data_IF_392466598883
#
_entry.id   IF_392466598883
#
_cell.length_a   1.000
_cell.length_b   1.000
_cell.length_c   1.000
_cell.angle_alpha   90.00
_cell.angle_beta   90.00
_cell.angle_gamma   90.00
#
_symmetry.space_group_name_H-M   'P 1'
#
loop_
_entity.id
_entity.type
_entity.pdbx_description
1 polymer ?
#
# COMPACT_ATOMS: atom_id res chain seq x y z
N UNK A 1 -11.79 -6.86 4.89
CA UNK A 1 -11.19 -5.47 4.85
C UNK A 1 -9.98 -5.27 5.22
N UNK A 2 -9.12 -4.24 5.19
CA UNK A 2 -7.94 -3.65 5.75
C UNK A 2 -8.22 -2.66 5.81
N UNK A 3 -8.09 -1.98 7.15
CA UNK A 3 -8.08 -0.48 7.50
C UNK A 3 -6.63 -0.26 7.66
N UNK A 4 -5.67 0.79 6.93
CA UNK A 4 -4.69 1.84 8.05
C UNK A 4 -5.14 2.64 8.61
N UNK A 5 -5.33 2.83 9.99
CA UNK A 5 -6.13 3.86 10.63
C UNK A 5 -4.88 5.17 10.79
N UNK A 6 -5.69 6.08 11.17
CA UNK A 6 -5.12 7.36 11.29
C UNK A 6 -3.06 7.21 12.04
N UNK A 7 -2.54 7.51 11.35
CA UNK A 7 -1.22 7.53 12.22
C UNK A 7 0.09 7.33 11.15
N UNK A 8 1.20 7.56 11.28
CA UNK A 8 2.52 7.59 10.32
C UNK A 8 3.05 6.57 10.44
N UNK A 9 2.81 5.60 9.38
CA UNK A 9 3.35 4.28 9.20
C UNK A 9 4.60 4.02 8.05
N UNK A 10 6.05 3.72 8.61
CA UNK A 10 7.07 3.28 7.41
C UNK A 10 6.56 1.95 6.91
N UNK A 11 6.81 1.96 5.46
CA UNK A 11 5.98 0.84 4.63
C UNK A 11 7.19 0.63 4.37
N UNK A 12 8.04 -0.80 3.68
CA UNK A 12 9.05 -1.01 3.15
C UNK A 12 7.86 -2.10 1.98
N UNK A 13 8.95 -2.39 0.90
CA UNK A 13 8.41 -3.14 -0.35
C UNK A 13 7.28 -3.88 0.04
N UNK A 14 5.99 -3.76 -0.11
CA UNK A 14 4.51 -4.39 0.50
C UNK A 14 3.86 -4.88 -0.91
N UNK A 15 3.35 -6.07 -1.48
CA UNK A 15 3.20 -6.76 -2.46
C UNK A 15 1.60 -7.13 -1.71
N UNK A 16 0.42 -6.93 -2.57
CA UNK A 16 -0.98 -7.57 -2.26
C UNK A 16 -1.24 -7.96 -3.79
N UNK A 17 -0.85 -9.62 -3.62
CA UNK A 17 -0.97 -10.08 -5.29
C UNK A 17 -2.25 -11.37 -4.77
N UNK A 18 -3.11 -11.16 -5.79
CA UNK A 18 -4.02 -12.07 -6.33
C UNK A 18 -3.51 -13.60 -7.04
N UNK A 19 -4.21 -13.88 -7.33
CA UNK A 19 -5.84 -13.71 -7.08
C UNK A 19 -6.87 -14.36 -6.45
N UNK A 20 -7.48 -13.28 -5.69
CA UNK A 20 -8.49 -13.24 -4.47
C UNK A 20 -9.69 -13.56 -4.83
N UNK A 21 -10.07 -14.90 -4.23
CA UNK A 21 -11.84 -15.20 -4.27
C UNK A 21 -12.59 -14.19 -3.79
N UNK A 22 -12.50 -12.89 -3.52
CA UNK A 22 -13.29 -12.31 -2.76
C UNK A 22 -12.96 -10.35 -3.22
N UNK A 23 -13.80 -9.59 -3.04
CA UNK A 23 -13.52 -8.25 -3.00
C UNK A 23 -13.09 -7.69 -2.15
N UNK A 24 -11.24 -7.58 -2.11
CA UNK A 24 -10.51 -6.38 -1.17
C UNK A 24 -10.45 -5.22 -1.05
N UNK A 25 -11.16 -4.89 -0.08
CA UNK A 25 -11.28 -3.24 -0.06
C UNK A 25 -10.04 -3.07 1.67
N UNK A 26 -9.29 -1.95 1.05
CA UNK A 26 -8.18 -1.40 1.73
C UNK A 26 -8.66 -0.15 1.87
N UNK A 27 -9.23 0.69 2.99
CA UNK A 27 -9.01 2.02 3.70
C UNK A 27 -7.85 2.42 4.14
N UNK A 28 -7.35 3.47 3.67
CA UNK A 28 -6.53 4.22 4.44
C UNK A 28 -6.62 5.54 5.14
N UNK A 29 -6.20 6.01 6.51
CA UNK A 29 -6.78 6.97 6.57
C UNK A 29 -5.55 7.57 7.47
N UNK A 30 -4.72 6.91 7.50
CA UNK A 30 -3.23 7.38 8.21
C UNK A 30 -2.38 8.07 6.71
N UNK A 31 -0.73 7.88 6.84
CA UNK A 31 -0.02 8.39 6.34
C UNK A 31 0.74 6.80 5.98
N UNK A 32 1.21 6.41 5.22
CA UNK A 32 1.73 5.23 4.45
C UNK A 32 3.79 5.92 4.09
N UNK A 33 4.03 6.10 4.59
CA UNK A 33 6.03 6.82 4.23
C UNK A 33 7.04 5.46 3.69
N UNK A 34 7.22 5.22 2.77
CA UNK A 34 8.39 4.47 1.97
C UNK A 34 9.56 4.88 2.78
N UNK A 35 10.51 3.57 2.87
CA UNK A 35 11.72 3.77 3.35
C UNK A 35 12.39 5.04 2.67
N UNK A 36 13.20 5.76 3.26
CA UNK A 36 14.41 7.12 2.99
C UNK A 36 15.54 6.36 2.25
N UNK A 37 15.66 5.03 1.94
CA UNK A 37 16.89 4.13 1.24
C UNK A 37 16.00 3.82 -0.01
N UNK A 38 15.72 4.05 -0.78
CA UNK A 38 15.19 3.80 -2.18
C UNK A 38 15.70 2.69 -2.40
N UNK A 39 16.97 2.55 -2.44
CA UNK A 39 17.55 0.98 -2.83
C UNK A 39 16.86 0.15 -2.40
N UNK A 40 16.58 -0.01 -0.93
CA UNK A 40 15.75 -0.63 -0.47
C UNK A 40 14.05 -1.17 -1.00
N UNK A 41 13.88 -0.21 -2.07
CA UNK A 41 12.28 -0.28 -2.83
C UNK A 41 12.63 -0.61 -4.06
N UNK A 42 13.82 -0.88 -4.74
CA UNK A 42 14.04 -0.91 -6.20
C UNK A 42 13.75 -2.42 -6.36
N UNK A 43 13.46 -3.32 -5.30
CA UNK A 43 13.23 -4.73 -5.94
C UNK A 43 11.71 -4.90 -6.39
N UNK A 44 10.98 -3.47 -6.43
CA UNK A 44 9.70 -3.95 -7.10
C UNK A 44 9.23 -2.54 -7.96
N UNK A 45 8.28 -1.95 -8.73
CA UNK A 45 7.91 -1.37 -9.66
C UNK A 45 7.32 -0.13 -8.52
N UNK A 46 7.15 -0.10 -7.28
CA UNK A 46 6.96 0.50 -6.34
C UNK A 46 6.55 0.09 -5.00
N UNK A 47 6.61 0.90 -3.76
CA UNK A 47 7.56 0.45 -2.60
C UNK A 47 5.72 -0.47 -2.26
N UNK A 48 4.28 -0.03 -2.67
CA UNK A 48 3.15 -0.43 -2.26
C UNK A 48 2.79 -1.20 -3.52
N UNK A 49 2.43 -2.41 -3.76
CA UNK A 49 1.79 -2.90 -5.34
C UNK A 49 0.54 -3.61 -5.33
N UNK A 50 -0.43 -3.54 -5.97
CA UNK A 50 -1.90 -4.43 -5.75
C UNK A 50 -1.50 -4.97 -6.98
N UNK A 51 -1.32 -6.66 -7.61
CA UNK A 51 -1.00 -7.03 -8.38
C UNK A 51 -2.13 -8.28 -8.58
N UNK A 52 -2.12 -8.91 -9.97
CA UNK A 52 -3.60 -9.41 -10.43
C UNK A 52 -4.62 -9.71 -9.23
N UNK A 53 -5.06 -8.63 -8.55
CA UNK A 53 -6.39 -8.26 -8.07
C UNK A 53 -7.94 -7.98 -8.51
N UNK A 54 -8.82 -8.29 -8.64
CA UNK A 54 -9.92 -8.26 -9.13
C UNK A 54 -10.71 -7.61 -7.97
N UNK A 55 -11.42 -7.05 -8.20
CA UNK A 55 -12.37 -6.20 -7.87
C UNK A 55 -11.93 -5.24 -6.55
N UNK A 56 -10.54 -5.15 -6.38
CA UNK A 56 -10.13 -3.92 -5.02
C UNK A 56 -10.76 -2.72 -4.97
N UNK A 57 -10.91 -2.56 -3.93
CA UNK A 57 -11.07 -1.12 -3.48
C UNK A 57 -10.58 -0.32 -2.89
N UNK A 58 -9.35 0.66 -3.37
CA UNK A 58 -8.53 1.39 -2.29
C UNK A 58 -9.49 2.57 -1.80
N UNK A 59 -9.62 3.17 -0.81
CA UNK A 59 -10.96 4.45 -0.19
C UNK A 59 -10.28 4.81 0.79
N UNK A 60 -10.60 5.92 1.46
CA UNK A 60 -10.44 6.70 2.63
C UNK A 60 -9.72 8.20 2.09
N UNK A 61 -9.42 8.99 3.41
CA UNK A 61 -8.74 10.13 2.94
C UNK A 61 -7.11 10.22 3.45
N UNK A 62 -6.16 9.36 3.55
CA UNK A 62 -5.02 8.86 3.64
C UNK A 62 -4.13 9.35 2.87
N UNK A 63 -3.08 9.51 2.76
CA UNK A 63 -1.79 9.70 2.53
C UNK A 63 -0.63 8.25 2.08
N UNK A 64 0.05 8.28 0.66
CA UNK A 64 0.68 7.31 0.78
C UNK A 64 2.02 8.30 -0.28
N UNK A 65 3.19 8.21 0.69
CA UNK A 65 4.58 9.37 0.73
C UNK A 65 5.44 8.42 0.41
N UNK A 66 5.99 8.74 -0.97
CA UNK A 66 7.28 8.56 -1.49
C UNK A 66 8.15 9.10 -1.06
N UNK A 67 8.41 9.94 -0.59
CA UNK A 67 9.51 11.22 0.34
C UNK A 67 10.58 11.26 -1.19
N UNK A 68 9.59 11.82 -2.04
CA UNK A 68 10.36 12.38 -3.15
C UNK A 68 11.06 13.83 -3.02
#
# INVERSE_FOLDING_TARGET
MVVIEKGHYMAGPVKFQGPCKALLSVRVEGTLQALAEPEKLKSQDGWVIFQNMDGLTVSGGGTFDGQE
#
